data_IF_634696602615
#
_entry.id   IF_634696602615
#
_cell.length_a   1.000
_cell.length_b   1.000
_cell.length_c   1.000
_cell.angle_alpha   90.00
_cell.angle_beta   90.00
_cell.angle_gamma   90.00
#
_symmetry.space_group_name_H-M   'P 1'
#
loop_
_entity.id
_entity.type
_entity.pdbx_description
1 polymer ?
#
# COMPACT_ATOMS: atom_id res chain seq x y z
N UNK A 1 0.71 -20.56 -17.56
CA UNK A 1 1.44 -19.90 -16.76
C UNK A 1 0.97 -19.83 -15.56
N UNK A 2 1.26 -21.02 -14.49
CA UNK A 2 0.57 -20.75 -13.29
C UNK A 2 0.20 -19.65 -12.58
N UNK A 3 -0.49 -18.89 -12.11
CA UNK A 3 -0.06 -17.20 -11.46
C UNK A 3 0.45 -17.66 -10.00
N UNK A 4 1.68 -17.49 -9.57
CA UNK A 4 2.10 -17.29 -8.70
C UNK A 4 2.03 -16.56 -7.41
N UNK A 5 1.31 -16.74 -6.32
CA UNK A 5 1.22 -16.14 -5.54
C UNK A 5 1.91 -15.13 -4.82
N UNK A 6 1.86 -14.32 -4.02
CA UNK A 6 2.80 -13.27 -3.99
C UNK A 6 2.78 -12.38 -2.83
N UNK A 7 3.64 -11.55 -2.24
CA UNK A 7 3.46 -11.10 -0.83
C UNK A 7 4.41 -9.78 -0.80
N UNK A 8 3.94 -8.80 0.36
CA UNK A 8 4.83 -7.71 0.34
C UNK A 8 6.02 -8.20 1.90
N UNK A 9 6.94 -7.38 1.22
CA UNK A 9 8.49 -7.99 2.41
C UNK A 9 8.55 -7.38 3.91
N UNK A 10 8.83 -7.66 4.84
CA UNK A 10 8.99 -7.33 6.10
C UNK A 10 9.76 -6.39 6.76
N UNK A 11 10.82 -6.42 6.35
CA UNK A 11 11.57 -5.14 7.09
C UNK A 11 11.41 -3.68 6.74
N UNK A 12 9.92 -3.15 5.77
CA UNK A 12 9.64 -2.30 5.59
C UNK A 12 8.31 -1.59 6.10
N UNK A 13 7.44 -2.64 6.43
CA UNK A 13 6.44 -2.65 7.13
C UNK A 13 5.69 -1.81 8.35
N UNK A 14 6.65 -1.51 8.99
CA UNK A 14 6.35 -0.44 9.90
C UNK A 14 6.13 1.34 9.30
N UNK A 15 7.33 1.29 8.41
CA UNK A 15 7.53 2.62 7.84
C UNK A 15 6.54 2.93 6.96
N UNK A 16 6.19 1.47 5.78
CA UNK A 16 4.92 1.33 5.23
C UNK A 16 3.71 2.13 5.65
N UNK A 17 3.50 1.18 7.30
CA UNK A 17 2.48 1.33 7.77
C UNK A 17 2.05 3.24 8.24
N UNK A 18 2.92 3.65 8.66
CA UNK A 18 3.63 4.94 8.91
C UNK A 18 3.34 5.64 7.64
N UNK A 19 3.54 5.38 6.61
CA UNK A 19 3.52 6.15 5.41
C UNK A 19 1.97 6.43 4.42
N UNK A 20 1.24 5.65 5.10
CA UNK A 20 -0.23 5.00 4.13
C UNK A 20 -1.09 6.18 5.24
N UNK A 21 -1.22 6.16 6.50
CA UNK A 21 -1.36 7.47 7.43
C UNK A 21 -1.24 8.79 6.48
N UNK A 22 0.37 8.65 6.38
CA UNK A 22 0.43 10.38 5.60
C UNK A 22 -0.22 10.38 3.95
N UNK A 23 -0.37 9.28 2.87
CA UNK A 23 -0.72 9.39 2.11
C UNK A 23 -2.27 9.66 2.05
N UNK A 24 -3.06 9.19 3.34
CA UNK A 24 -4.32 8.74 3.34
C UNK A 24 -4.92 10.68 3.81
N UNK A 25 -3.97 11.03 5.02
CA UNK A 25 -4.38 12.08 5.15
C UNK A 25 -4.14 13.90 4.25
N UNK A 26 -2.99 13.35 3.35
CA UNK A 26 -2.82 14.58 2.00
C UNK A 26 -4.06 14.08 0.95
N UNK A 27 -4.51 12.68 0.73
CA UNK A 27 -5.65 12.42 -0.08
C UNK A 27 -6.55 13.39 0.77
N UNK A 28 -7.42 12.66 1.77
CA UNK A 28 -7.89 13.92 2.48
C UNK A 28 -8.12 15.76 2.15
N UNK A 29 -6.95 16.14 3.31
CA UNK A 29 -6.90 17.18 2.38
C UNK A 29 -6.68 18.14 0.87
N UNK A 30 -6.54 16.89 0.36
CA UNK A 30 -6.50 17.77 -1.50
C UNK A 30 -7.93 16.69 -2.23
N UNK A 31 -8.80 16.46 -1.45
CA UNK A 31 -10.35 15.94 -2.13
C UNK A 31 -10.03 14.99 -3.12
N UNK A 32 -9.21 14.36 -3.34
CA UNK A 32 -8.44 13.09 -4.34
C UNK A 32 -8.83 11.62 -3.66
N UNK A 33 -9.77 11.54 -2.08
CA UNK A 33 -9.96 10.99 -1.30
C UNK A 33 -11.17 9.70 -1.86
N UNK A 34 -12.66 10.03 -2.56
CA UNK A 34 -13.32 9.14 -2.85
C UNK A 34 -13.32 8.23 -3.85
N UNK A 35 -12.18 8.22 -5.05
CA UNK A 35 -11.85 7.11 -5.67
C UNK A 35 -10.79 6.20 -5.03
N UNK A 36 -10.16 6.74 -4.22
CA UNK A 36 -9.33 5.63 -3.38
C UNK A 36 -10.14 5.10 -2.32
N UNK A 37 -10.90 5.77 -1.60
CA UNK A 37 -11.99 4.98 -1.50
C UNK A 37 -12.61 3.60 -1.46
N UNK A 38 -13.03 4.11 -2.72
CA UNK A 38 -14.12 2.99 -3.61
C UNK A 38 -13.25 1.79 -4.00
N UNK A 39 -11.85 1.96 -4.63
CA UNK A 39 -10.89 1.02 -5.09
C UNK A 39 -10.16 0.24 -3.83
N UNK A 40 -10.08 1.17 -2.44
CA UNK A 40 -9.81 0.15 -1.61
C UNK A 40 -10.58 -0.69 -0.42
N UNK A 41 -11.84 -0.23 -0.82
CA UNK A 41 -13.13 -0.80 -0.21
C UNK A 41 -12.88 -2.35 0.20
N UNK A 42 -12.92 -3.28 -0.68
CA UNK A 42 -12.86 -4.31 -1.01
C UNK A 42 -11.49 -5.15 0.32
N UNK A 43 -10.35 -4.25 0.67
CA UNK A 43 -9.40 -4.84 0.88
C UNK A 43 -10.00 -4.36 2.55
N UNK A 44 -10.23 -3.12 2.78
CA UNK A 44 -11.25 -2.55 4.02
C UNK A 44 -12.00 -3.78 4.96
N UNK A 45 -12.97 -4.04 3.88
CA UNK A 45 -13.41 -5.39 4.09
C UNK A 45 -13.55 -6.67 4.80
N UNK A 46 -12.50 -6.63 3.98
CA UNK A 46 -11.35 -8.21 3.95
C UNK A 46 -10.79 -7.96 5.35
N UNK A 47 -10.15 -7.02 5.99
CA UNK A 47 -9.39 -6.81 6.75
C UNK A 47 -10.22 -6.98 8.30
N UNK A 48 -11.82 -6.85 8.28
CA UNK A 48 -12.72 -6.56 9.07
C UNK A 48 -12.91 -8.05 9.41
N UNK A 49 -12.89 -9.41 8.68
CA UNK A 49 -13.14 -10.74 8.60
C UNK A 49 -12.37 -11.35 9.42
N UNK A 50 -12.48 -12.57 9.93
CA UNK A 50 -11.80 -13.55 10.88
C UNK A 50 -11.59 -14.58 9.48
N UNK A 51 -11.95 -14.47 8.17
CA UNK A 51 -11.64 -15.33 7.25
C UNK A 51 -10.23 -15.20 6.28
N UNK A 52 -9.38 -16.29 6.60
CA UNK A 52 -7.94 -16.44 5.89
C UNK A 52 -7.80 -16.43 4.73
N UNK A 53 -9.23 -17.21 4.20
CA UNK A 53 -9.04 -17.19 2.50
C UNK A 53 -9.30 -15.77 1.73
N UNK A 54 -10.49 -15.61 2.07
CA UNK A 54 -11.40 -14.46 2.31
C UNK A 54 -9.72 -13.58 2.06
N UNK A 55 -9.36 -13.26 3.29
CA UNK A 55 -8.39 -12.16 3.00
C UNK A 55 -6.79 -12.38 2.04
N UNK A 56 -6.87 -13.66 2.08
CA UNK A 56 -5.21 -14.18 1.13
C UNK A 56 -5.92 -13.63 -0.54
N UNK A 57 -7.13 -14.34 -0.84
CA UNK A 57 -7.92 -13.91 -1.99
C UNK A 57 -7.97 -12.37 -2.48
N UNK A 58 -8.33 -11.86 -1.55
CA UNK A 58 -8.38 -10.35 -1.62
C UNK A 58 -6.83 -9.40 -1.94
N UNK A 59 -5.82 -10.41 -1.24
CA UNK A 59 -4.47 -9.62 -1.10
C UNK A 59 -4.13 -9.95 -2.16
N UNK A 60 -3.78 -10.99 -2.82
CA UNK A 60 -3.92 -11.80 -4.51
C UNK A 60 -4.11 -10.63 -5.34
N UNK A 61 -5.47 -10.53 -5.25
CA UNK A 61 -6.10 -9.79 -6.35
C UNK A 61 -5.22 -8.41 -6.46
N UNK A 62 -5.05 -7.85 -5.44
CA UNK A 62 -4.53 -6.23 -5.34
C UNK A 62 -3.10 -6.39 -5.18
N UNK A 63 -2.02 -7.52 -5.37
CA UNK A 63 -1.14 -7.47 -5.60
C UNK A 63 -0.61 -8.08 -7.15
N UNK A 64 -1.63 -8.74 -7.87
CA UNK A 64 -1.69 -8.46 -8.86
C UNK A 64 -1.75 -6.82 -10.05
N UNK A 65 -2.69 -6.63 -9.29
CA UNK A 65 -2.97 -5.54 -10.03
C UNK A 65 -2.39 -3.96 -9.78
N UNK A 66 -1.53 -3.86 -8.41
CA UNK A 66 -0.61 -3.33 -8.19
C UNK A 66 0.61 -3.38 -8.01
N UNK A 67 0.72 -4.26 -8.12
CA UNK A 67 2.52 -4.72 -8.12
C UNK A 67 3.30 -3.87 -9.07
N UNK A 68 3.12 -4.02 -10.33
CA UNK A 68 4.39 -3.24 -10.79
C UNK A 68 4.13 -1.84 -10.22
N UNK A 69 3.39 -1.13 -10.04
CA UNK A 69 3.26 -0.02 -9.39
C UNK A 69 4.09 -0.31 -7.97
N UNK A 70 3.84 -1.02 -7.50
CA UNK A 70 4.89 -1.35 -5.80
C UNK A 70 6.08 -1.66 -6.24
N UNK A 71 6.04 -2.36 -7.28
CA UNK A 71 7.88 -2.38 -7.45
C UNK A 71 8.68 -1.03 -8.48
N UNK A 72 7.72 -0.07 -8.77
CA UNK A 72 8.37 1.25 -9.41
C UNK A 72 8.64 2.15 -8.02
N UNK A 73 8.12 1.90 -7.02
CA UNK A 73 7.66 3.12 -6.11
C UNK A 73 8.60 2.28 -4.96
N UNK A 74 9.52 0.99 -5.04
CA UNK A 74 10.08 0.28 -3.67
C UNK A 74 11.34 1.32 -2.73
N UNK A 75 11.45 2.22 -4.04
CA UNK A 75 12.73 3.57 -3.22
C UNK A 75 11.81 4.46 -2.09
N UNK A 76 10.77 4.51 -2.55
CA UNK A 76 9.60 5.72 -1.72
C UNK A 76 9.21 4.73 -0.68
N UNK A 77 8.17 3.55 -0.73
CA UNK A 77 7.86 3.25 0.03
C UNK A 77 8.24 2.42 1.06
N UNK A 78 9.43 1.70 0.52
CA UNK A 78 10.52 0.61 0.93
C UNK A 78 9.80 -0.86 0.78
N UNK A 79 8.94 -1.02 -0.03
CA UNK A 79 7.65 -2.17 0.15
C UNK A 79 8.08 -2.99 -1.55
N UNK A 80 8.21 -3.84 -1.60
CA UNK A 80 8.58 -4.67 -2.93
C UNK A 80 7.60 -5.80 -3.21
N UNK A 81 7.26 -6.35 -3.65
CA UNK A 81 6.81 -7.43 -4.02
C UNK A 81 7.14 -8.73 -4.60
N UNK A 82 7.24 -10.07 -3.54
CA UNK A 82 7.73 -11.26 -4.20
C UNK A 82 6.83 -12.39 -4.20
N UNK A 83 6.74 -13.21 -5.04
CA UNK A 83 6.80 -14.56 -5.13
C UNK A 83 6.39 -15.45 -3.89
N UNK A 84 5.22 -16.31 -3.70
CA UNK A 84 5.24 -17.06 -2.13
C UNK A 84 4.89 -18.54 -3.16
N UNK A 85 5.07 -19.67 -2.34
CA UNK A 85 4.61 -20.60 -2.35
C UNK A 85 3.57 -21.05 -1.40
N UNK A 86 2.61 -22.41 -1.84
CA UNK A 86 1.63 -23.12 -0.93
C UNK A 86 2.05 -23.25 0.53
N UNK A 87 3.40 -23.23 0.88
CA UNK A 87 3.61 -23.46 2.50
C UNK A 87 3.99 -22.25 3.15
N UNK A 88 4.06 -20.82 2.44
CA UNK A 88 4.00 -19.51 2.77
C UNK A 88 2.37 -19.45 3.35
N UNK A 89 1.54 -19.64 2.52
CA UNK A 89 -0.08 -19.75 2.71
C UNK A 89 -0.48 -20.93 4.20
N UNK A 90 0.22 -21.53 3.85
CA UNK A 90 -0.01 -22.78 5.67
C UNK A 90 0.38 -21.88 6.71
N UNK A 91 1.45 -21.06 6.56
CA UNK A 91 2.19 -20.55 7.82
C UNK A 91 1.49 -19.01 8.01
N UNK A 92 1.30 -18.45 6.62
CA UNK A 92 0.98 -16.89 7.40
C UNK A 92 -0.49 -17.00 8.13
N UNK A 93 -0.31 -16.04 9.30
CA UNK A 93 -1.18 -15.66 10.18
C UNK A 93 -2.42 -14.86 9.67
N UNK A 94 -3.28 -14.49 10.49
CA UNK A 94 -4.66 -13.27 10.14
C UNK A 94 -3.74 -12.10 10.62
N UNK A 95 -3.71 -12.16 11.69
CA UNK A 95 -2.58 -10.38 11.67
C UNK A 95 -1.61 -9.93 10.59
N UNK A 96 -0.66 -11.01 9.91
CA UNK A 96 0.20 -10.58 9.04
C UNK A 96 -0.54 -10.18 7.16
N UNK A 97 -1.71 -11.14 7.05
CA UNK A 97 -2.27 -10.74 6.39
C UNK A 97 -3.28 -9.48 6.62
N UNK A 98 -3.52 -9.08 7.64
CA UNK A 98 -3.90 -7.71 8.04
C UNK A 98 -2.92 -6.64 7.29
N UNK A 99 -1.79 -6.81 8.29
CA UNK A 99 -1.16 -5.86 7.70
C UNK A 99 -0.69 -5.59 6.36
N UNK A 100 -0.66 -6.94 5.45
CA UNK A 100 -0.69 -6.64 4.44
C UNK A 100 -1.42 -6.02 3.62
N UNK A 101 -2.11 -6.29 3.82
CA UNK A 101 -4.49 -5.80 3.22
C UNK A 101 -4.13 -4.17 3.55
N UNK A 102 -3.88 -3.86 4.72
CA UNK A 102 -3.43 -2.44 5.28
C UNK A 102 -2.34 -1.89 4.16
N UNK A 103 -1.39 -2.54 4.12
CA UNK A 103 -0.60 -1.58 3.12
C UNK A 103 -0.89 -1.33 1.55
N UNK A 104 -1.86 -2.45 1.33
CA UNK A 104 -2.38 -2.22 -0.16
C UNK A 104 -3.42 -0.98 0.17
N UNK A 105 -4.21 -0.75 1.08
CA UNK A 105 -4.94 0.55 0.88
C UNK A 105 -3.96 1.77 0.89
N UNK A 106 -2.77 1.68 1.50
CA UNK A 106 -2.24 3.24 1.37
C UNK A 106 -1.69 3.04 -0.20
N UNK A 107 -1.20 1.88 -0.69
CA UNK A 107 -0.71 1.92 -2.24
C UNK A 107 -1.53 1.90 -3.09
N UNK A 108 -3.10 1.91 -2.87
CA UNK A 108 -4.18 2.43 -3.87
C UNK A 108 -4.36 3.67 -3.54
N UNK A 109 -4.08 4.47 -2.16
CA UNK A 109 -4.48 5.89 -2.08
C UNK A 109 -3.34 6.77 -3.36
N UNK A 110 -1.86 6.26 -2.67
CA UNK A 110 -0.92 6.56 -3.02
C UNK A 110 -1.07 6.70 -5.01
N UNK A 111 -1.57 5.90 -5.41
CA UNK A 111 -1.57 5.64 -6.66
C UNK A 111 -3.00 6.23 -7.46
N UNK A 112 -3.84 6.78 -7.04
CA UNK A 112 -5.35 6.95 -7.12
C UNK A 112 -4.51 9.03 -7.16
N UNK A 113 -3.81 9.22 -5.96
CA UNK A 113 -3.40 10.50 -5.44
C UNK A 113 -2.40 11.09 -6.73
N UNK A 114 -1.66 10.42 -7.10
CA UNK A 114 -0.72 10.33 -8.54
C UNK A 114 -1.17 9.93 -9.72
N UNK A 115 -2.11 9.47 -10.22
CA UNK A 115 -2.90 9.25 -10.96
C UNK A 115 -3.88 10.77 -11.30
N UNK A 116 -4.77 11.18 -10.27
CA UNK A 116 -5.02 12.53 -10.53
C UNK A 116 -4.10 13.72 -11.25
N UNK A 117 -4.21 13.91 -12.13
CA UNK A 117 -3.56 14.58 -12.76
C UNK A 117 -3.53 16.36 -12.27
N UNK A 118 -3.54 16.83 -11.21
CA UNK A 118 -3.29 17.69 -10.29
C UNK A 118 -2.13 17.64 -9.37
N UNK A 119 -1.25 16.87 -9.56
CA UNK A 119 -0.55 15.98 -8.60
C UNK A 119 0.33 16.91 -7.61
N UNK A 120 1.12 17.96 -8.07
CA UNK A 120 1.65 19.02 -7.29
C UNK A 120 1.50 19.19 -6.06
N UNK A 121 0.03 19.75 -5.54
CA UNK A 121 -0.28 20.05 -4.25
C UNK A 121 -0.65 18.77 -3.81
N UNK A 122 -0.68 17.47 -3.66
CA UNK A 122 -0.83 16.19 -2.79
C UNK A 122 0.45 15.94 -2.83
N UNK A 123 1.88 16.18 -3.71
CA UNK A 123 3.04 16.02 -3.71
C UNK A 123 3.42 16.99 -2.74
N UNK A 124 3.52 18.13 -3.19
CA UNK A 124 4.04 19.05 -1.60
C UNK A 124 3.31 18.94 -0.39
N UNK A 125 2.05 18.14 -0.55
CA UNK A 125 1.55 18.16 1.20
C UNK A 125 1.99 16.37 1.61
N UNK A 126 2.17 15.77 0.84
CA UNK A 126 2.76 14.39 1.10
C UNK A 126 4.12 14.50 1.29
N UNK A 127 4.85 15.50 0.92
CA UNK A 127 6.17 16.02 1.27
C UNK A 127 6.35 16.87 2.40
N UNK A 128 5.43 17.73 2.63
CA UNK A 128 5.59 18.58 3.75
C UNK A 128 5.33 17.52 5.50
N UNK A 129 4.20 16.62 5.17
CA UNK A 129 3.97 15.80 6.13
C UNK A 129 5.58 14.26 6.07
N UNK A 130 5.60 13.80 5.25
CA UNK A 130 6.86 12.92 5.24
C UNK A 130 8.00 13.72 5.62
N UNK A 131 7.85 14.87 5.24
CA UNK A 131 8.99 15.45 6.33
C UNK A 131 9.60 15.56 7.84
N UNK A 132 7.95 16.04 8.06
CA UNK A 132 7.58 16.75 9.47
C UNK A 132 7.64 15.25 10.44
N UNK A 133 7.50 14.22 9.56
CA UNK A 133 7.87 12.82 10.03
C UNK A 133 9.29 12.62 10.70
N UNK A 134 9.91 13.03 10.05
CA UNK A 134 11.76 13.11 10.25
C UNK A 134 11.78 11.40 10.08
N UNK A 135 10.51 10.12 9.40
CA UNK A 135 10.81 8.81 9.09
C UNK A 135 11.89 8.93 7.77
N UNK A 136 11.93 10.11 6.73
CA UNK A 136 12.16 9.61 5.44
C UNK A 136 13.19 10.70 4.64
N UNK A 137 14.31 10.12 4.61
CA UNK A 137 15.59 11.34 3.66
C UNK A 137 14.90 12.18 2.97
N UNK A 138 15.75 13.54 2.84
CA UNK A 138 15.33 14.17 1.64
C UNK A 138 15.66 13.68 0.03
N UNK A 139 16.32 12.86 0.06
CA UNK A 139 16.51 11.81 -0.93
C UNK A 139 15.35 11.10 -1.31
N UNK A 140 14.64 10.33 -0.75
CA UNK A 140 13.58 9.75 -0.24
C UNK A 140 11.84 10.80 -1.10
N UNK A 141 12.18 12.04 0.00
CA UNK A 141 11.07 12.73 -0.72
C UNK A 141 11.15 13.44 -1.93
N UNK A 142 12.45 13.66 -2.39
CA UNK A 142 12.66 14.17 -3.96
C UNK A 142 12.34 12.67 -4.88
N UNK A 143 11.67 11.69 -4.84
CA UNK A 143 11.75 10.86 -5.23
C UNK A 143 10.07 10.77 -5.45
N UNK A 144 9.45 11.99 -4.76
CA UNK A 144 7.55 12.07 -4.67
C UNK A 144 7.65 12.86 -5.91
#
# INVERSE_FOLDING_TARGET
MFDMDQKIDFQAQENATKMIGYVKKAAEMTHTVIMADQKASKAVSAIQTQDKSRKWTVLQEYLKEYGAFINKTTLLTGVYVYQVNAEFYAEVNLQELDRQLQIMVGIVYLKEAVRAAVSETYKECLKKLLRKSGIFTEAQLNLL
#
